data_IF_158268922519
#
_entry.id   IF_158268922519
#
_cell.length_a   1.000
_cell.length_b   1.000
_cell.length_c   1.000
_cell.angle_alpha   90.00
_cell.angle_beta   90.00
_cell.angle_gamma   90.00
#
_symmetry.space_group_name_H-M   'P 1'
#
loop_
_entity.id
_entity.type
_entity.pdbx_description
1 polymer ?
#
# COMPACT_ATOMS: atom_id res chain seq x y z
N UNK A 1 -6.79 -6.12 12.47
CA UNK A 1 -5.69 -7.35 12.33
C UNK A 1 -5.14 -7.12 10.75
N UNK A 2 -4.21 -7.35 10.55
CA UNK A 2 -3.96 -7.53 8.67
C UNK A 2 -3.20 -8.38 8.09
N UNK A 3 -3.56 -8.94 6.99
CA UNK A 3 -2.81 -9.59 5.80
C UNK A 3 -2.19 -9.23 4.41
N UNK A 4 -0.85 -9.20 5.38
CA UNK A 4 0.28 -9.30 3.99
C UNK A 4 0.64 -9.90 3.25
N UNK A 5 0.42 -9.58 1.70
CA UNK A 5 1.26 -10.05 1.11
C UNK A 5 1.86 -9.37 -0.24
N UNK A 6 2.85 -9.98 -0.69
CA UNK A 6 3.63 -8.97 -2.00
C UNK A 6 2.09 -9.49 -3.18
N UNK A 7 2.48 -8.68 -4.38
CA UNK A 7 1.60 -8.70 -5.00
C UNK A 7 1.93 -8.24 -6.32
N UNK A 8 1.68 -8.98 -8.10
CA UNK A 8 1.99 -8.68 -9.08
C UNK A 8 1.56 -7.84 -9.28
N UNK A 9 2.09 -6.70 -10.35
CA UNK A 9 0.95 -5.44 -10.78
C UNK A 9 -0.36 -5.27 -11.52
N UNK A 10 -0.68 -6.80 -11.85
CA UNK A 10 -1.69 -7.10 -12.66
C UNK A 10 -2.75 -8.02 -11.68
N UNK A 11 -2.00 -8.14 -10.22
CA UNK A 11 -3.19 -8.36 -9.06
C UNK A 11 -3.40 -7.27 -8.32
N UNK A 12 -2.75 -6.29 -7.95
CA UNK A 12 -2.78 -5.32 -7.27
C UNK A 12 -4.62 -4.50 -7.58
N UNK A 13 -4.95 -4.25 -8.93
CA UNK A 13 -6.06 -3.42 -9.16
C UNK A 13 -7.70 -4.54 -9.09
N UNK A 14 -7.08 -5.72 -9.23
CA UNK A 14 -8.67 -6.73 -8.28
C UNK A 14 -8.49 -7.31 -7.58
N UNK A 15 -7.36 -6.37 -6.60
CA UNK A 15 -7.62 -7.10 -5.22
C UNK A 15 -7.61 -5.29 -4.35
N UNK A 16 -7.50 -4.62 -4.75
CA UNK A 16 -8.06 -3.16 -4.33
C UNK A 16 -9.71 -3.24 -4.77
N UNK A 17 -10.38 -3.94 -5.74
CA UNK A 17 -11.26 -4.07 -6.20
C UNK A 17 -12.55 -4.70 -4.89
N UNK A 18 -11.62 -5.50 -4.35
CA UNK A 18 -12.54 -6.83 -3.69
C UNK A 18 -12.17 -6.47 -2.15
N UNK A 19 -11.47 -5.72 -2.11
CA UNK A 19 -10.89 -4.99 -0.21
C UNK A 19 -11.95 -3.74 -0.04
N UNK A 20 -12.75 -3.94 1.42
CA UNK A 20 -13.42 -2.81 1.44
C UNK A 20 -12.39 -1.91 2.51
N UNK A 21 -11.25 -2.02 3.30
CA UNK A 21 -10.41 -1.35 3.54
C UNK A 21 -8.75 -2.22 3.64
N UNK A 22 -7.94 -1.53 2.41
CA UNK A 22 -6.86 -1.85 2.53
C UNK A 22 -5.75 -0.61 2.44
N UNK A 23 -3.62 -1.39 2.48
CA UNK A 23 -3.29 -0.45 2.76
C UNK A 23 -2.14 -1.29 1.42
N UNK A 24 -1.73 -0.17 0.86
CA UNK A 24 -0.20 -0.74 -0.41
C UNK A 24 0.46 0.18 -0.86
N UNK A 25 1.69 -0.20 -0.84
CA UNK A 25 3.09 0.58 -1.07
C UNK A 25 3.56 0.29 -2.62
N UNK A 26 4.23 1.14 -3.59
CA UNK A 26 4.45 0.38 -4.73
C UNK A 26 5.92 1.14 -4.75
N UNK A 27 6.82 0.34 -4.55
CA UNK A 27 8.53 0.82 -4.91
C UNK A 27 8.85 -0.07 -6.09
N UNK A 28 9.74 0.91 -6.60
CA UNK A 28 10.20 0.41 -7.60
C UNK A 28 11.85 1.15 -8.14
N UNK A 29 12.81 0.82 -8.04
CA UNK A 29 14.47 1.62 -8.24
C UNK A 29 14.40 1.86 -9.67
N UNK A 30 14.39 3.09 -9.83
CA UNK A 30 14.30 3.63 -11.28
C UNK A 30 16.05 4.22 -11.60
N UNK A 31 16.68 4.45 -12.58
CA UNK A 31 17.98 4.59 -12.62
C UNK A 31 18.29 5.23 -11.66
N UNK A 32 18.13 6.74 -11.88
CA UNK A 32 18.44 7.85 -11.18
C UNK A 32 17.98 8.26 -9.63
N UNK A 33 16.44 7.24 -9.21
CA UNK A 33 16.27 7.41 -8.21
C UNK A 33 15.33 6.66 -7.23
N UNK A 34 15.05 6.16 -6.25
CA UNK A 34 14.03 5.56 -5.32
C UNK A 34 12.55 6.12 -6.23
N UNK A 35 11.84 5.55 -6.63
CA UNK A 35 10.26 5.56 -6.57
C UNK A 35 9.50 4.56 -5.19
N UNK A 36 8.55 5.20 -4.88
CA UNK A 36 7.31 4.91 -3.62
C UNK A 36 6.67 5.49 -3.32
N UNK A 37 5.66 4.85 -3.44
CA UNK A 37 4.19 5.65 -2.85
C UNK A 37 3.49 4.86 -2.08
N UNK A 38 2.99 5.28 -0.95
CA UNK A 38 2.15 4.33 -0.08
C UNK A 38 0.38 5.06 -0.19
N UNK A 39 -0.41 4.24 -0.52
CA UNK A 39 -1.82 4.47 -0.99
C UNK A 39 -3.03 3.89 0.39
N UNK A 40 -3.88 4.55 0.68
CA UNK A 40 -4.50 4.09 1.90
C UNK A 40 -5.93 4.03 1.32
N UNK A 41 -6.38 2.60 0.88
CA UNK A 41 -7.90 2.70 0.59
C UNK A 41 -8.90 2.59 1.65
N UNK A 42 -9.29 3.59 1.57
CA UNK A 42 -10.83 3.70 2.93
C UNK A 42 -11.83 4.23 2.39
N UNK A 43 -13.34 3.72 2.70
CA UNK A 43 -14.91 4.50 1.54
C UNK A 43 -14.61 4.61 0.15
N UNK A 44 -13.93 3.81 -0.79
CA UNK A 44 -14.07 3.93 -1.80
C UNK A 44 -12.99 5.46 -2.25
N UNK A 45 -12.57 5.57 -1.49
CA UNK A 45 -11.28 6.94 -1.23
C UNK A 45 -9.92 6.11 -1.65
N UNK A 46 -9.11 6.84 -2.37
CA UNK A 46 -7.75 6.40 -2.56
C UNK A 46 -7.06 7.72 -1.52
N UNK A 47 -5.79 7.30 -0.87
CA UNK A 47 -5.43 8.80 0.06
C UNK A 47 -4.14 8.12 -0.13
N UNK A 48 -3.14 9.36 -0.70
CA UNK A 48 -1.96 9.04 -0.95
C UNK A 48 -1.47 9.46 0.13
N UNK A 49 0.14 8.36 0.57
CA UNK A 49 0.53 8.73 2.06
C UNK A 49 2.30 9.18 0.96
N UNK A 50 2.59 9.72 1.05
CA UNK A 50 4.00 10.22 1.42
C UNK A 50 4.76 10.55 3.07
N UNK A 51 5.13 9.68 3.76
CA UNK A 51 5.74 10.24 5.00
C UNK A 51 6.69 9.32 5.44
N UNK A 52 7.98 9.19 5.43
CA UNK A 52 9.40 8.53 5.66
C UNK A 52 8.92 7.57 7.21
N UNK A 53 8.14 8.11 8.21
CA UNK A 53 8.00 7.51 9.32
C UNK A 53 6.71 5.88 8.59
N UNK A 54 6.01 5.93 8.14
CA UNK A 54 5.00 5.51 7.96
C UNK A 54 5.93 4.09 6.53
N UNK A 55 6.83 4.93 5.71
CA UNK A 55 8.05 3.85 5.10
C UNK A 55 8.84 3.43 5.80
N UNK A 56 9.80 3.64 6.77
CA UNK A 56 10.25 3.27 7.92
C UNK A 56 9.59 1.97 8.37
N UNK A 57 8.42 1.89 9.03
CA UNK A 57 7.48 0.80 9.73
C UNK A 57 7.13 0.21 8.86
N UNK A 58 7.41 0.30 7.88
CA UNK A 58 6.90 -0.84 6.58
C UNK A 58 7.71 -1.92 6.66
N UNK A 59 9.06 -1.21 6.27
CA UNK A 59 10.48 -1.87 6.42
C UNK A 59 10.51 -3.10 7.18
N UNK A 60 9.89 -2.33 8.91
CA UNK A 60 10.08 -3.33 9.67
C UNK A 60 9.41 -4.21 9.70
N UNK A 61 8.14 -3.92 9.44
CA UNK A 61 7.02 -5.23 9.00
C UNK A 61 7.09 -5.98 7.69
N UNK A 62 8.05 -5.77 6.86
CA UNK A 62 7.50 -6.03 5.83
C UNK A 62 7.24 -7.32 5.37
N UNK A 63 8.29 -7.98 6.51
CA UNK A 63 8.84 -9.92 6.49
C UNK A 63 7.48 -10.52 7.12
N UNK A 64 6.72 -9.63 7.71
CA UNK A 64 5.12 -10.54 8.39
C UNK A 64 4.24 -10.33 7.64
N UNK A 65 3.67 -12.19 7.39
CA UNK A 65 2.40 -12.71 6.98
C UNK A 65 1.14 -12.05 7.39
N UNK A 66 1.31 -12.14 8.62
CA UNK A 66 -0.21 -11.83 9.60
C UNK A 66 -0.12 -10.67 10.88
N UNK A 67 -0.25 -9.89 11.13
CA UNK A 67 0.21 -8.53 11.93
C UNK A 67 -1.22 -7.86 12.51
N UNK A 68 -0.78 -7.35 13.43
CA UNK A 68 -1.62 -6.43 14.29
C UNK A 68 -2.18 -5.43 13.96
N UNK A 69 -3.38 -4.36 13.08
CA UNK A 69 -3.19 -3.31 12.69
C UNK A 69 -2.73 -1.97 13.39
N UNK A 70 -2.21 -1.93 14.65
CA UNK A 70 -1.99 -1.05 15.62
C UNK A 70 -0.60 -1.08 15.46
N UNK A 71 0.23 -1.88 14.75
CA UNK A 71 1.46 -1.83 13.98
C UNK A 71 1.79 -0.67 13.16
N UNK A 72 1.03 -0.23 12.18
CA UNK A 72 1.16 0.17 11.06
C UNK A 72 -0.43 1.06 11.06
N UNK A 73 -1.57 1.35 11.34
CA UNK A 73 -2.78 2.49 11.51
C UNK A 73 -2.26 3.56 12.17
N UNK A 74 -1.41 3.54 13.40
CA UNK A 74 -1.17 5.18 13.88
C UNK A 74 -0.25 6.13 12.76
N UNK A 75 0.42 4.98 12.19
CA UNK A 75 1.65 5.48 11.26
C UNK A 75 0.76 6.25 9.66
N UNK A 76 -0.28 5.35 9.44
CA UNK A 76 -1.10 5.83 8.47
C UNK A 76 -2.20 6.77 8.68
N UNK A 77 -2.78 7.05 10.08
CA UNK A 77 -3.68 8.36 11.12
C UNK A 77 -2.72 9.68 10.41
N UNK A 78 -1.17 9.56 11.18
CA UNK A 78 -0.59 10.67 11.14
C UNK A 78 0.10 10.95 9.94
N UNK A 79 0.43 9.81 8.46
CA UNK A 79 0.44 10.61 7.43
C UNK A 79 -0.73 11.14 6.80
N UNK A 80 -1.96 10.56 6.94
CA UNK A 80 -2.99 11.16 6.72
C UNK A 80 -3.41 12.82 7.10
N UNK A 81 -2.92 13.54 8.57
CA UNK A 81 -3.23 14.20 9.18
C UNK A 81 -2.30 15.11 8.40
N UNK A 82 -0.91 14.41 8.17
CA UNK A 82 0.28 15.74 7.69
C UNK A 82 0.23 15.83 6.02
N UNK A 83 0.07 14.58 5.45
CA UNK A 83 -0.65 15.04 3.68
C UNK A 83 -2.22 15.78 3.78
N UNK A 84 -2.89 16.33 4.67
CA UNK A 84 -4.20 16.80 4.63
C UNK A 84 -5.29 16.05 3.76
N UNK A 85 -4.99 14.78 4.23
CA UNK A 85 -6.05 13.88 2.97
C UNK A 85 -6.16 14.08 1.44
N UNK A 86 -4.82 13.92 1.25
CA UNK A 86 -4.96 13.80 -0.21
C UNK A 86 -5.04 13.25 -1.03
N UNK A 87 -6.30 13.22 -2.11
CA UNK A 87 -6.87 12.07 -2.37
C UNK A 87 -5.78 12.23 -3.87
N UNK A 88 -5.77 10.44 -4.56
CA UNK A 88 -5.50 10.29 -5.86
C UNK A 88 -6.56 9.13 -6.37
N UNK A 89 -6.66 9.54 -7.60
CA UNK A 89 -7.73 8.78 -8.46
C UNK A 89 -7.13 7.18 -8.65
N UNK A 90 -7.91 6.60 -8.74
CA UNK A 90 -7.39 4.92 -9.45
C UNK A 90 -7.21 5.05 -10.47
N UNK A 91 -7.04 5.58 -11.28
CA UNK A 91 -6.57 6.18 -13.07
C UNK A 91 -5.23 6.40 -12.84
N UNK A 92 -4.64 7.23 -11.91
CA UNK A 92 -3.35 6.80 -11.74
C UNK A 92 -2.46 6.23 -10.72
N UNK A 93 -3.00 5.88 -10.28
CA UNK A 93 -2.38 4.10 -9.61
C UNK A 93 -2.10 3.13 -10.61
N UNK A 94 -3.26 3.09 -11.52
CA UNK A 94 -2.99 1.98 -13.18
C UNK A 94 -2.22 2.51 -13.56
N UNK A 95 -1.95 4.01 -14.05
CA UNK A 95 -1.42 4.94 -14.75
C UNK A 95 0.42 3.88 -14.24
N UNK A 96 0.35 4.83 -13.10
CA UNK A 96 1.71 4.25 -12.44
C UNK A 96 2.33 2.49 -12.89
N UNK A 97 1.38 1.90 -12.40
CA UNK A 97 1.53 0.29 -12.58
C UNK A 97 1.58 -0.07 -14.44
N UNK A 98 1.00 0.63 -15.30
CA UNK A 98 1.25 0.23 -16.45
C UNK A 98 2.40 1.05 -17.05
N UNK A 99 3.16 2.19 -16.46
CA UNK A 99 4.28 2.45 -16.56
C UNK A 99 5.75 1.70 -16.22
N UNK A 100 5.70 1.90 -15.20
CA UNK A 100 6.79 0.80 -14.50
C UNK A 100 6.78 -0.73 -14.64
N UNK A 101 5.57 -1.36 -15.05
CA UNK A 101 5.45 -2.44 -15.88
C UNK A 101 6.42 -2.47 -17.17
N UNK A 102 6.21 -1.73 -18.35
CA UNK A 102 7.12 -1.17 -19.53
C UNK A 102 8.24 -1.00 -19.61
N UNK A 103 8.86 -0.49 -18.27
CA UNK A 103 9.95 0.04 -18.05
C UNK A 103 10.70 -1.34 -17.87
N UNK A 104 11.96 -1.27 -18.59
CA UNK A 104 13.09 -2.13 -18.92
C UNK A 104 14.09 -2.24 -18.53
N UNK A 105 14.30 -1.12 -17.56
CA UNK A 105 15.50 -0.46 -16.74
C UNK A 105 15.39 -0.76 -15.13
N UNK A 106 14.53 -1.07 -14.70
CA UNK A 106 14.11 -1.14 -13.34
C UNK A 106 14.93 -2.03 -12.45
N UNK A 107 15.57 -1.64 -11.44
CA UNK A 107 16.58 -2.59 -11.16
C UNK A 107 15.55 -3.84 -10.17
N UNK A 108 14.59 -3.26 -9.94
CA UNK A 108 13.56 -3.78 -8.79
C UNK A 108 12.24 -3.19 -8.93
N UNK A 109 10.97 -3.88 -8.54
CA UNK A 109 9.69 -3.45 -8.82
C UNK A 109 9.01 -4.35 -7.40
N UNK A 110 8.47 -4.05 -6.61
CA UNK A 110 8.29 -4.51 -5.47
C UNK A 110 6.28 -3.58 -5.56
N UNK A 111 5.47 -4.50 -4.80
CA UNK A 111 4.26 -4.48 -4.28
C UNK A 111 3.98 -5.12 -3.15
N UNK A 112 3.67 -4.06 -1.94
CA UNK A 112 2.92 -4.72 -0.77
C UNK A 112 1.90 -4.28 -0.52
N UNK A 113 1.14 -5.45 -0.07
CA UNK A 113 -0.47 -4.94 0.28
C UNK A 113 -0.83 -5.86 1.14
N UNK A 114 -1.61 -4.78 1.86
CA UNK A 114 -2.25 -5.20 3.33
C UNK A 114 -3.64 -4.99 3.60
N UNK A 115 -4.46 -6.63 3.50
CA UNK A 115 -5.61 -6.41 3.68
C UNK A 115 -6.13 -6.12 5.32
N UNK A 116 -7.06 -4.97 5.75
CA UNK A 116 -7.20 -4.86 6.89
C UNK A 116 -8.78 -5.78 7.10
N UNK A 117 -8.94 -6.50 7.83
CA UNK A 117 -10.05 -7.32 8.62
C UNK A 117 -9.88 -7.21 10.31
N UNK A 118 -11.60 -7.39 10.43
CA UNK A 118 -12.25 -7.34 12.17
C UNK A 118 -11.45 -8.43 12.27
N UNK A 119 -10.92 -8.68 13.29
CA UNK A 119 -11.18 -10.17 14.03
C UNK A 119 -12.48 -10.76 14.38
N UNK A 120 -13.39 -11.22 13.74
CA UNK A 120 -14.72 -11.76 14.10
C UNK A 120 -14.11 -13.44 13.89
N UNK A 121 -13.78 -14.13 15.47
CA UNK A 121 -14.03 -14.97 15.52
C UNK A 121 -14.11 -15.60 17.34
N UNK A 122 -15.49 -14.54 17.51
CA UNK A 122 -16.25 -15.75 18.88
C UNK A 122 -17.23 -16.14 17.75
N UNK A 123 -16.27 -17.54 17.61
CA UNK A 123 -17.82 -18.69 17.45
C UNK A 123 -18.82 -19.15 18.53
N UNK A 124 -20.10 -19.36 18.63
CA UNK A 124 -20.92 -19.17 19.46
C UNK A 124 -20.61 -20.48 19.45
#
# INVERSE_FOLDING_TARGET
MYYQQALQPSELLPAISNSGECFFVIRAELPIRQYQIAVYLYDDQFFLLQDDRLFDQIEQISSETLGDEEEILPFIEEALEENHYLLVEKAFIRLDLSTLQKMTDLTSFDILFYEFFDSWGEEE
#
